data_IF_742485714862
#
_entry.id   IF_742485714862
#
_cell.length_a   1.000
_cell.length_b   1.000
_cell.length_c   1.000
_cell.angle_alpha   90.00
_cell.angle_beta   90.00
_cell.angle_gamma   90.00
#
_symmetry.space_group_name_H-M   'P 1'
#
loop_
_entity.id
_entity.type
_entity.pdbx_description
1 polymer ?
#
# COMPACT_ATOMS: atom_id res chain seq x y z
N UNK A 1 -43.12 -5.15 -20.62
CA UNK A 1 -42.02 -5.37 -21.09
C UNK A 1 -40.68 -4.66 -20.67
N UNK A 2 -39.91 -4.63 -19.32
CA UNK A 2 -38.84 -4.02 -18.54
C UNK A 2 -37.87 -4.40 -19.10
N UNK A 3 -37.16 -3.89 -20.43
CA UNK A 3 -35.86 -4.45 -20.44
C UNK A 3 -34.93 -4.21 -19.37
N UNK A 4 -34.28 -5.23 -18.30
CA UNK A 4 -33.24 -5.69 -17.60
C UNK A 4 -31.95 -5.32 -18.44
N UNK A 5 -31.55 -4.03 -18.49
CA UNK A 5 -29.48 -3.87 -19.16
C UNK A 5 -28.82 -4.14 -18.05
N UNK A 6 -28.16 -5.31 -18.47
CA UNK A 6 -27.61 -6.18 -17.50
C UNK A 6 -26.45 -5.39 -17.77
N UNK A 7 -25.87 -4.19 -16.83
CA UNK A 7 -24.71 -3.92 -16.73
C UNK A 7 -23.68 -4.77 -16.74
N UNK A 8 -22.64 -4.66 -17.71
CA UNK A 8 -22.04 -5.58 -17.79
C UNK A 8 -20.53 -4.71 -16.86
N UNK A 9 -20.49 -5.09 -15.41
CA UNK A 9 -19.59 -5.06 -14.49
C UNK A 9 -18.26 -5.38 -15.34
N UNK A 10 -17.46 -4.52 -15.54
CA UNK A 10 -16.32 -4.01 -16.15
C UNK A 10 -15.30 -4.07 -14.78
N UNK A 11 -14.59 -5.38 -14.82
CA UNK A 11 -13.53 -5.51 -13.64
C UNK A 11 -12.24 -4.59 -13.72
N UNK A 12 -11.72 -4.02 -12.91
CA UNK A 12 -10.10 -3.81 -13.25
C UNK A 12 -9.32 -4.39 -12.41
N UNK A 13 -7.92 -4.31 -12.61
CA UNK A 13 -6.86 -4.68 -11.18
C UNK A 13 -6.53 -3.89 -10.14
N UNK A 14 -6.37 -3.64 -8.73
CA UNK A 14 -5.70 -2.90 -8.30
C UNK A 14 -4.06 -4.07 -7.74
N UNK A 15 -3.01 -3.06 -7.52
CA UNK A 15 -2.22 -4.00 -7.29
C UNK A 15 -1.45 -3.74 -6.24
N UNK A 16 -1.10 -4.27 -5.08
CA UNK A 16 -0.66 -4.22 -3.61
C UNK A 16 1.06 -4.75 -3.94
N UNK A 17 1.65 -3.97 -3.48
CA UNK A 17 3.08 -4.15 -3.37
C UNK A 17 3.73 -4.25 -2.08
N UNK A 18 4.36 -5.29 -1.95
CA UNK A 18 5.11 -5.53 -0.54
C UNK A 18 6.55 -5.70 -0.22
N UNK A 19 7.33 -4.77 0.81
CA UNK A 19 8.81 -4.82 0.92
C UNK A 19 8.71 -4.57 2.17
N UNK A 20 10.13 -5.19 2.36
CA UNK A 20 10.92 -4.85 3.61
C UNK A 20 12.27 -4.18 3.23
N UNK A 21 12.35 -2.87 3.24
CA UNK A 21 13.12 -2.07 2.76
C UNK A 21 14.46 -1.87 3.11
N UNK A 22 14.85 -2.41 4.74
CA UNK A 22 15.71 -2.74 5.27
C UNK A 22 15.68 -0.84 5.85
N UNK A 23 15.25 -0.19 5.74
CA UNK A 23 15.52 1.20 6.37
C UNK A 23 15.41 1.28 7.81
N UNK A 24 16.27 2.06 8.76
CA UNK A 24 15.79 2.26 10.40
C UNK A 24 14.58 2.20 10.93
N UNK A 25 13.65 2.67 10.18
CA UNK A 25 11.97 2.02 10.50
C UNK A 25 11.78 0.89 10.21
N UNK A 26 11.78 0.17 8.99
CA UNK A 26 11.67 -0.58 8.76
C UNK A 26 12.80 -2.22 8.97
N UNK A 27 13.34 -2.05 9.70
CA UNK A 27 14.14 -2.58 10.70
C UNK A 27 13.64 -2.52 12.43
N UNK A 28 13.60 -1.45 12.56
CA UNK A 28 13.38 -1.61 13.87
C UNK A 28 11.37 -2.26 13.99
N UNK A 29 10.49 -2.27 12.82
CA UNK A 29 9.21 -2.77 12.80
C UNK A 29 9.16 -4.64 12.69
N UNK A 30 10.65 -4.58 11.70
CA UNK A 30 11.03 -6.14 11.95
C UNK A 30 11.38 -6.81 12.61
N UNK A 31 12.68 -5.70 13.63
CA UNK A 31 12.98 -6.49 14.55
C UNK A 31 11.93 -6.42 15.94
N UNK A 32 10.96 -5.90 16.06
CA UNK A 32 9.48 -6.00 17.00
C UNK A 32 8.73 -7.03 16.74
N UNK A 33 8.26 -7.23 14.79
CA UNK A 33 7.33 -7.79 14.39
C UNK A 33 7.86 -9.55 14.11
N UNK A 34 9.27 -9.90 13.91
CA UNK A 34 9.60 -10.22 12.87
C UNK A 34 9.01 -10.85 11.65
N UNK A 35 8.11 -9.76 11.03
CA UNK A 35 7.38 -9.36 9.93
C UNK A 35 7.92 -9.72 8.44
N UNK A 36 7.43 -10.77 7.67
CA UNK A 36 8.05 -10.93 6.40
C UNK A 36 8.56 -9.42 6.03
N UNK A 37 7.06 -8.69 5.54
CA UNK A 37 7.23 -7.24 4.99
C UNK A 37 6.97 -6.28 5.97
N UNK A 38 7.84 -4.83 5.99
CA UNK A 38 7.28 -3.55 6.64
C UNK A 38 6.82 -2.51 6.40
N UNK A 39 6.60 -2.67 4.99
CA UNK A 39 6.34 -1.47 4.16
C UNK A 39 4.81 -2.07 2.89
N UNK A 40 4.27 -1.36 2.75
CA UNK A 40 3.27 -1.36 1.47
C UNK A 40 3.03 -0.86 0.88
N UNK A 41 2.55 -0.66 -0.54
CA UNK A 41 2.27 0.19 -1.05
C UNK A 41 0.89 -0.16 -2.77
N UNK A 42 0.44 0.96 -2.82
CA UNK A 42 -0.95 0.94 -4.01
C UNK A 42 -0.78 1.04 -5.40
N UNK A 43 -0.88 0.32 -6.20
CA UNK A 43 -0.53 0.53 -7.65
C UNK A 43 -1.67 0.42 -8.71
N UNK A 44 -1.84 1.50 -9.82
CA UNK A 44 -3.30 1.12 -10.20
C UNK A 44 -2.91 1.24 -11.86
N UNK A 45 -1.65 0.43 -12.32
CA UNK A 45 -0.86 0.23 -13.57
C UNK A 45 -0.02 -1.33 -12.79
N UNK A 46 -0.06 -1.98 -13.83
CA UNK A 46 0.54 -3.29 -13.59
C UNK A 46 2.25 -3.26 -13.62
N UNK A 47 2.50 -2.55 -14.70
CA UNK A 47 4.12 -1.87 -14.78
C UNK A 47 4.44 -1.45 -13.29
N UNK A 48 3.79 -1.29 -12.46
CA UNK A 48 3.73 -0.44 -11.55
C UNK A 48 5.00 0.81 -11.39
N UNK A 49 4.32 1.50 -12.22
CA UNK A 49 4.93 3.22 -12.62
C UNK A 49 5.24 3.82 -11.60
N UNK A 50 4.18 3.98 -10.23
CA UNK A 50 3.83 4.73 -9.76
C UNK A 50 3.54 4.01 -8.93
N UNK A 51 4.04 4.38 -7.85
CA UNK A 51 3.38 3.48 -6.20
C UNK A 51 3.10 4.49 -5.19
N UNK A 52 1.85 3.89 -4.62
CA UNK A 52 1.03 5.14 -3.53
C UNK A 52 1.43 4.61 -2.12
N UNK A 53 2.14 5.51 -1.06
CA UNK A 53 1.77 5.02 -0.25
C UNK A 53 2.09 6.04 0.84
N UNK A 54 1.92 5.88 2.75
CA UNK A 54 1.98 6.88 3.42
C UNK A 54 3.80 6.54 4.21
N UNK A 55 4.83 7.01 3.40
CA UNK A 55 6.31 6.94 4.02
C UNK A 55 7.19 8.19 4.14
N UNK A 56 7.82 8.29 3.93
CA UNK A 56 9.20 9.74 3.96
C UNK A 56 9.27 9.93 2.69
N UNK A 57 8.58 11.55 2.48
CA UNK A 57 8.75 12.36 1.15
C UNK A 57 10.59 12.70 1.19
N UNK A 58 11.38 12.07 1.80
CA UNK A 58 12.85 12.00 1.66
C UNK A 58 13.63 10.64 2.38
N UNK A 59 14.22 10.59 1.21
CA UNK A 59 14.61 8.68 1.45
C UNK A 59 16.18 8.63 2.92
N UNK A 60 16.14 10.28 3.14
CA UNK A 60 17.51 10.24 4.11
C UNK A 60 17.19 10.75 5.63
N UNK A 61 15.66 11.52 5.52
CA UNK A 61 15.57 12.05 6.55
C UNK A 61 14.11 11.34 7.16
N UNK A 62 14.06 11.46 8.55
CA UNK A 62 12.77 10.49 9.26
C UNK A 62 10.87 11.63 8.86
N UNK A 63 11.42 12.96 8.44
CA UNK A 63 10.68 13.85 8.34
C UNK A 63 11.43 15.34 7.53
N UNK A 64 10.26 15.53 6.46
CA UNK A 64 8.85 15.41 5.97
C UNK A 64 8.48 13.91 5.71
N UNK A 65 7.51 13.19 6.34
CA UNK A 65 6.73 11.97 6.15
C UNK A 65 4.71 12.09 5.65
N UNK A 66 4.57 11.30 5.12
CA UNK A 66 2.90 11.36 4.57
C UNK A 66 2.58 10.40 3.56
N UNK A 67 1.41 10.70 2.73
CA UNK A 67 1.40 10.47 1.74
C UNK A 67 2.01 11.13 0.71
N UNK A 68 2.74 9.66 0.01
CA UNK A 68 3.99 10.05 -1.13
C UNK A 68 4.08 9.24 -2.33
N UNK A 69 4.66 9.50 -3.53
CA UNK A 69 4.51 8.40 -4.48
C UNK A 69 6.05 7.64 -4.59
N UNK A 70 5.96 6.64 -4.95
CA UNK A 70 7.47 5.60 -4.82
C UNK A 70 7.25 5.30 -6.46
N UNK A 71 8.93 5.23 -6.46
CA UNK A 71 9.65 4.43 -8.03
C UNK A 71 10.28 3.55 -7.54
N UNK A 72 9.87 2.82 -8.49
CA UNK A 72 10.86 1.37 -8.34
C UNK A 72 12.24 1.49 -8.83
N UNK A 73 12.68 2.69 -9.86
CA UNK A 73 13.92 2.80 -10.24
C UNK A 73 14.59 4.52 -9.40
N UNK A 74 13.83 4.53 -8.23
CA UNK A 74 14.64 5.58 -7.53
C UNK A 74 14.46 5.34 -5.94
N UNK A 75 15.38 6.26 -5.12
CA UNK A 75 15.14 6.10 -3.59
C UNK A 75 15.74 4.78 -3.00
N UNK A 76 15.37 4.62 -2.15
CA UNK A 76 15.35 2.85 -1.57
C UNK A 76 15.45 2.18 -2.37
N UNK A 77 14.50 1.87 -3.36
CA UNK A 77 14.57 0.72 -4.52
C UNK A 77 15.35 0.67 -4.98
N UNK A 78 16.26 2.02 -5.60
CA UNK A 78 17.18 1.86 -6.33
C UNK A 78 18.26 0.86 -5.79
N UNK A 79 19.46 1.76 -4.29
CA UNK A 79 20.02 1.65 -3.72
C UNK A 79 20.07 0.31 -3.30
N UNK A 80 18.87 -0.74 -2.91
CA UNK A 80 19.27 -2.06 -2.04
C UNK A 80 18.40 -3.11 -3.15
N UNK A 81 19.14 -4.27 -3.73
CA UNK A 81 18.72 -4.77 -5.13
C UNK A 81 17.85 -6.13 -4.26
N UNK A 82 18.10 -6.36 -3.19
CA UNK A 82 18.34 -7.92 -2.31
C UNK A 82 16.80 -7.16 -1.43
N UNK A 83 15.89 -6.74 -1.65
CA UNK A 83 15.33 -6.18 -0.77
C UNK A 83 13.70 -7.40 -1.31
N UNK A 84 13.59 -8.24 -0.17
CA UNK A 84 12.48 -9.02 -0.48
C UNK A 84 11.12 -8.54 -0.66
N UNK A 85 10.41 -8.44 -1.63
CA UNK A 85 8.96 -8.12 -1.60
C UNK A 85 7.83 -9.44 -2.44
N UNK A 86 6.67 -8.83 -2.49
CA UNK A 86 5.78 -10.02 -3.19
C UNK A 86 4.35 -8.36 -3.83
N UNK A 87 3.95 -9.03 -4.73
CA UNK A 87 2.96 -8.02 -5.70
C UNK A 87 1.95 -9.06 -5.60
N UNK A 88 1.04 -8.24 -5.31
CA UNK A 88 -0.71 -8.93 -5.24
C UNK A 88 -1.28 -8.66 -6.41
N UNK A 89 -2.36 -8.95 -6.91
CA UNK A 89 -3.21 -8.08 -7.82
C UNK A 89 -4.70 -8.68 -7.00
N UNK A 90 -5.36 -7.59 -6.88
CA UNK A 90 -7.22 -7.61 -6.66
C UNK A 90 -7.71 -7.19 -7.48
N UNK A 91 -8.90 -8.12 -8.41
CA UNK A 91 -9.82 -7.48 -8.92
C UNK A 91 -11.07 -6.63 -7.92
N UNK A 92 -11.57 -5.62 -8.81
CA UNK A 92 -12.63 -4.86 -8.03
C UNK A 92 -13.43 -4.39 -9.71
N UNK A 93 -14.91 -4.03 -8.92
CA UNK A 93 -15.18 -3.00 -10.09
C UNK A 93 -14.61 -2.11 -10.82
N UNK A 94 -15.07 -1.34 -11.74
CA UNK A 94 -14.69 -0.08 -11.97
C UNK A 94 -15.41 0.99 -11.47
N UNK A 95 -16.35 1.09 -10.85
CA UNK A 95 -16.31 2.11 -9.75
C UNK A 95 -15.57 1.73 -8.30
N UNK A 96 -15.18 0.65 -7.99
CA UNK A 96 -14.34 0.90 -6.59
C UNK A 96 -12.70 0.82 -7.42
N UNK A 97 -12.11 1.02 -8.34
CA UNK A 97 -11.20 1.44 -8.59
C UNK A 97 -11.10 2.96 -8.80
N UNK A 98 -12.29 3.38 -9.32
CA UNK A 98 -12.25 5.07 -9.56
C UNK A 98 -12.51 5.90 -8.56
N UNK A 99 -13.23 5.10 -7.92
CA UNK A 99 -13.26 5.73 -6.15
C UNK A 99 -11.68 5.45 -5.26
N UNK A 100 -11.23 4.63 -5.61
CA UNK A 100 -10.00 4.19 -5.03
C UNK A 100 -8.95 4.63 -5.35
N UNK A 101 -8.78 5.15 -6.73
CA UNK A 101 -7.85 6.11 -7.71
C UNK A 101 -7.73 7.74 -7.17
N UNK A 102 -9.11 7.87 -7.13
CA UNK A 102 -9.47 9.56 -6.62
C UNK A 102 -9.09 9.95 -5.48
N UNK A 103 -9.46 8.98 -4.68
CA UNK A 103 -9.24 9.11 -3.29
C UNK A 103 -7.66 9.44 -2.47
N UNK A 104 -6.99 8.20 -3.84
CA UNK A 104 -5.27 8.22 -3.57
C UNK A 104 -5.35 9.88 -4.52
N UNK A 105 -5.71 10.14 -5.26
CA UNK A 105 -5.14 10.74 -5.78
C UNK A 105 -5.47 12.73 -5.27
N UNK A 106 -6.26 12.21 -4.61
CA UNK A 106 -7.41 13.74 -4.07
C UNK A 106 -5.55 13.59 -2.52
N UNK A 107 -5.36 12.87 -1.68
CA UNK A 107 -4.60 12.75 -0.75
C UNK A 107 -2.83 13.12 -1.27
N UNK A 108 -2.98 12.41 -2.42
CA UNK A 108 -1.16 12.98 -2.86
C UNK A 108 -1.42 14.35 -3.26
N UNK A 109 -2.60 15.23 -4.03
CA UNK A 109 -2.25 16.39 -4.50
C UNK A 109 -2.70 17.60 -3.28
N UNK A 110 -3.39 17.07 -1.89
CA UNK A 110 -3.38 17.73 -0.80
C UNK A 110 -2.27 17.13 0.31
N UNK A 111 -1.42 16.70 -0.26
CA UNK A 111 -0.02 16.00 0.93
C UNK A 111 0.27 17.08 2.48
N UNK A 112 0.30 18.34 1.97
CA UNK A 112 0.15 19.18 3.02
C UNK A 112 -0.66 18.99 4.18
N UNK A 113 -1.43 18.82 3.83
CA UNK A 113 -2.42 18.04 5.01
C UNK A 113 -2.67 16.68 6.16
N UNK A 114 -2.04 16.04 5.05
CA UNK A 114 -1.84 14.51 6.09
C UNK A 114 -0.11 15.09 6.49
N UNK A 115 -0.09 13.59 7.71
CA UNK A 115 0.50 13.41 8.32
C UNK A 115 1.42 12.36 8.53
N UNK A 116 2.51 11.48 8.47
CA UNK A 116 3.04 10.33 9.40
C UNK A 116 2.51 9.66 10.53
N UNK A 117 1.85 8.97 11.06
CA UNK A 117 0.89 8.29 12.07
C UNK A 117 1.86 7.20 12.72
N UNK A 118 3.24 8.09 13.05
CA UNK A 118 4.45 7.29 14.21
C UNK A 118 3.73 6.82 15.21
N UNK A 119 3.31 7.24 16.51
CA UNK A 119 2.27 6.69 17.66
C UNK A 119 1.50 6.23 17.04
N UNK A 120 0.71 6.17 16.06
CA UNK A 120 -0.82 4.82 15.64
C UNK A 120 0.04 3.86 15.10
N UNK A 121 1.49 3.60 14.29
CA UNK A 121 1.95 2.92 14.28
C UNK A 121 2.64 1.70 15.16
N UNK A 122 3.24 2.30 16.24
CA UNK A 122 3.42 2.15 17.63
C UNK A 122 2.07 1.31 17.98
N UNK A 123 1.32 2.04 18.06
CA UNK A 123 -0.01 1.39 18.71
C UNK A 123 -0.64 0.22 17.80
N UNK A 124 -0.82 0.15 16.81
CA UNK A 124 -1.16 -0.83 15.82
C UNK A 124 -0.09 -1.97 16.31
N UNK A 125 1.40 -2.02 16.12
CA UNK A 125 1.98 -2.89 16.92
C UNK A 125 1.17 -3.53 18.37
N UNK A 126 1.25 -2.86 19.19
CA UNK A 126 0.72 -2.59 20.50
C UNK A 126 -0.77 -3.66 20.72
N UNK A 127 -1.64 -3.76 19.03
CA UNK A 127 -2.69 -3.99 19.07
C UNK A 127 -4.12 -3.40 19.62
N UNK A 128 -3.49 -1.82 19.36
CA UNK A 128 -4.59 -0.74 20.34
C UNK A 128 -4.67 0.19 19.29
N UNK A 129 -6.18 0.24 18.66
CA UNK A 129 -6.71 0.73 18.20
C UNK A 129 -6.58 2.20 18.02
N UNK A 130 -6.06 3.12 17.25
CA UNK A 130 -6.19 4.27 17.33
C UNK A 130 -6.17 4.68 15.87
N UNK A 131 -7.10 5.53 16.04
CA UNK A 131 -7.41 6.55 14.91
C UNK A 131 -7.14 8.49 15.09
N UNK A 132 -6.64 8.76 14.23
CA UNK A 132 -6.13 10.01 14.07
C UNK A 132 -6.42 10.85 12.61
N UNK A 133 -7.35 11.79 12.62
CA UNK A 133 -7.33 12.85 11.37
C UNK A 133 -6.26 12.81 10.54
N UNK A 134 -6.33 13.03 9.52
CA UNK A 134 -4.92 13.05 8.45
C UNK A 134 -3.77 12.72 8.46
N UNK A 135 -3.78 11.81 9.67
CA UNK A 135 -2.41 10.83 10.15
C UNK A 135 -2.30 9.03 9.51
N UNK A 136 -1.42 9.06 8.59
CA UNK A 136 -1.12 7.66 8.20
C UNK A 136 -0.24 6.87 8.22
N UNK A 137 -0.02 5.60 8.48
CA UNK A 137 0.77 4.73 8.45
C UNK A 137 0.77 4.11 7.19
N UNK A 138 1.99 3.48 6.59
CA UNK A 138 1.64 3.00 5.04
C UNK A 138 0.25 1.51 5.03
N UNK A 139 0.20 0.53 5.77
CA UNK A 139 -0.55 0.11 6.30
C UNK A 139 -2.25 0.38 6.28
N UNK A 140 -2.28 1.67 6.93
CA UNK A 140 -3.26 1.99 7.21
C UNK A 140 -4.07 2.94 6.07
N UNK A 141 -2.92 3.94 5.32
CA UNK A 141 -2.99 4.02 3.87
C UNK A 141 -4.03 4.02 3.23
N UNK A 142 -3.36 2.67 2.82
CA UNK A 142 -3.71 1.19 1.97
C UNK A 142 -5.12 0.92 2.45
N UNK A 143 -5.44 0.41 3.18
CA UNK A 143 -6.11 -0.23 4.33
C UNK A 143 -8.01 0.69 3.63
N UNK A 144 -7.36 2.01 4.34
CA UNK A 144 -8.65 3.10 4.34
C UNK A 144 -8.95 3.54 2.91
N UNK A 145 -7.96 3.50 2.03
CA UNK A 145 -8.22 3.49 0.32
C UNK A 145 -8.59 2.56 -0.06
N UNK A 146 -8.35 1.44 0.05
CA UNK A 146 -9.20 0.32 -0.36
C UNK A 146 -10.65 -0.15 0.26
N UNK A 147 -11.02 -0.35 1.86
CA UNK A 147 -12.18 -0.28 2.68
C UNK A 147 -13.21 0.67 2.14
N UNK A 148 -12.86 2.36 1.94
CA UNK A 148 -13.95 3.35 1.37
C UNK A 148 -14.10 3.76 0.12
N UNK A 149 -12.99 2.71 -0.50
CA UNK A 149 -13.60 2.88 -2.06
C UNK A 149 -14.55 1.50 -2.53
N UNK A 150 -14.80 0.42 -1.06
CA UNK A 150 -15.55 -0.41 -1.89
C UNK A 150 -14.67 -1.47 -2.37
N UNK A 151 -13.43 -1.67 -2.59
CA UNK A 151 -12.26 -2.32 -3.34
C UNK A 151 -12.12 -3.67 -2.38
N UNK A 152 -12.08 -3.91 -1.12
CA UNK A 152 -11.40 -4.53 -0.67
C UNK A 152 -12.53 -4.46 1.43
N UNK A 153 -13.04 -5.39 1.83
CA UNK A 153 -13.90 -5.51 2.78
C UNK A 153 -11.99 -6.32 3.82
N UNK A 154 -11.92 -5.43 4.40
CA UNK A 154 -10.43 -5.36 5.61
C UNK A 154 -11.65 -6.88 6.98
N UNK A 155 -10.41 -7.32 7.21
CA UNK A 155 -10.80 -8.57 8.54
C UNK A 155 -11.16 -7.74 9.34
N UNK A 156 -10.05 -6.55 9.99
CA UNK A 156 -10.20 -5.96 11.13
C UNK A 156 -10.21 -4.36 10.83
N UNK A 157 -10.01 -3.65 11.67
CA UNK A 157 -9.79 -1.78 11.89
C UNK A 157 -8.88 -1.72 10.78
N UNK A 158 -8.62 -0.59 10.20
CA UNK A 158 -7.66 -0.36 9.05
C UNK A 158 -6.22 0.34 9.90
N UNK A 159 -6.51 0.16 11.03
CA UNK A 159 -5.42 1.07 12.17
C UNK A 159 -4.74 -0.05 12.53
N UNK A 160 -5.22 -1.04 12.51
CA UNK A 160 -4.92 -2.66 12.73
C UNK A 160 -3.91 -3.19 11.83
N UNK A 161 -4.28 -2.95 10.73
CA UNK A 161 -3.51 -4.04 9.60
C UNK A 161 -2.57 -4.02 9.37
N UNK A 162 -1.16 -4.55 9.71
CA UNK A 162 0.18 -4.89 8.74
C UNK A 162 0.57 -5.13 7.35
N UNK A 163 1.01 -4.79 6.67
CA UNK A 163 1.60 -5.28 5.87
C UNK A 163 1.59 -7.05 5.58
N UNK A 164 1.76 -7.46 6.35
CA UNK A 164 1.94 -8.97 6.45
C UNK A 164 0.57 -9.74 6.27
N UNK A 165 -0.90 -8.80 6.70
CA UNK A 165 -2.14 -9.42 6.92
C UNK A 165 -2.74 -9.60 5.13
N UNK A 166 -2.21 -8.91 4.57
CA UNK A 166 -2.19 -8.59 2.74
C UNK A 166 -2.16 -9.94 2.51
N UNK A 167 -0.95 -10.64 2.88
CA UNK A 167 -0.15 -12.22 2.34
C UNK A 167 -1.60 -13.43 2.79
N UNK A 168 -2.69 -12.87 3.63
CA UNK A 168 -3.42 -13.97 4.00
C UNK A 168 -4.86 -13.42 3.40
N UNK A 169 -5.21 -12.52 2.93
CA UNK A 169 -6.71 -12.11 2.28
C UNK A 169 -6.88 -13.07 0.94
N UNK A 170 -7.83 -13.59 0.52
CA UNK A 170 -7.98 -15.10 0.00
C UNK A 170 -8.75 -13.84 -1.02
N UNK A 171 -8.91 -12.50 -1.15
CA UNK A 171 -9.22 -12.32 -2.43
C UNK A 171 -7.96 -11.64 -3.33
N UNK A 172 -6.55 -11.57 -2.83
CA UNK A 172 -5.41 -11.12 -3.06
C UNK A 172 -5.20 -12.41 -4.16
N UNK A 173 -4.53 -12.19 -5.39
CA UNK A 173 -3.84 -13.18 -6.02
C UNK A 173 -2.51 -12.77 -6.25
N UNK A 174 -1.51 -13.91 -5.79
CA UNK A 174 -0.03 -13.61 -5.78
C UNK A 174 0.24 -13.73 -7.31
N UNK A 175 1.15 -12.67 -7.67
CA UNK A 175 1.56 -13.19 -9.12
C UNK A 175 3.20 -13.03 -8.64
N UNK A 176 3.66 -12.38 -7.66
CA UNK A 176 5.17 -12.31 -7.45
C UNK A 176 5.68 -12.62 -6.14
N UNK A 177 6.69 -13.36 -5.63
CA UNK A 177 7.37 -13.14 -4.23
C UNK A 177 8.54 -13.39 -4.59
N UNK A 178 9.38 -12.49 -3.91
CA UNK A 178 10.81 -13.02 -4.68
C UNK A 178 11.49 -11.51 -3.97
N UNK A 179 13.02 -11.36 -4.72
CA UNK A 179 13.68 -10.46 -4.55
C UNK A 179 13.34 -9.15 -5.52
N UNK A 180 13.39 -7.65 -5.35
CA UNK A 180 13.06 -6.63 -5.60
C UNK A 180 14.14 -6.72 -7.07
N UNK A 181 14.92 -7.40 -7.05
CA UNK A 181 15.88 -6.78 -8.12
C UNK A 181 15.64 -8.16 -9.27
N UNK A 182 14.64 -9.37 -9.08
CA UNK A 182 14.25 -10.45 -9.91
C UNK A 182 12.70 -10.11 -10.12
N UNK A 183 12.15 -9.15 -9.94
CA UNK A 183 10.62 -8.48 -10.32
C UNK A 183 10.63 -7.84 -11.52
N UNK A 184 9.66 -8.79 -12.64
CA UNK A 184 9.32 -8.71 -13.74
C UNK A 184 9.60 -7.12 -13.86
N UNK A 185 8.49 -6.66 -13.62
CA UNK A 185 8.26 -4.88 -13.52
C UNK A 185 9.11 -4.00 -13.33
N UNK A 186 10.51 -4.40 -12.79
CA UNK A 186 11.75 -3.46 -12.34
C UNK A 186 12.86 -3.48 -14.00
N UNK A 187 12.31 -5.03 -14.36
CA UNK A 187 13.19 -5.46 -15.42
C UNK A 187 12.53 -4.73 -16.72
N UNK A 188 11.76 -4.39 -17.07
CA UNK A 188 10.86 -3.92 -18.12
C UNK A 188 11.30 -2.33 -18.43
N UNK A 189 11.49 -2.02 -17.39
CA UNK A 189 11.83 0.05 -17.14
C UNK A 189 13.73 0.07 -16.86
#
# INVERSE_FOLDING_TARGET
MSRQHGETTTMKTLYIFLTRSGTLLSNLVYSLTGAQYTHISLAFDEDLSTLYSSTRKNGYTMFPAGPSREYLNRGVFLMRENIPCALYALEVTDEAYTLAKRRTQHMMHHGELYRFNSLGLLLCWMHIRWQRRRHYFCSQFVSEVLEQSGALALPKDSTLMHPNDYTLLPQLKCLYKGRLADLPQRKAM
#
